data_IF_572731512821
#
_entry.id   IF_572731512821
#
_cell.length_a   1.000
_cell.length_b   1.000
_cell.length_c   1.000
_cell.angle_alpha   90.00
_cell.angle_beta   90.00
_cell.angle_gamma   90.00
#
_symmetry.space_group_name_H-M   'P 1'
#
loop_
_entity.id
_entity.type
_entity.pdbx_description
1 polymer ?
#
# COMPACT_ATOMS: atom_id res chain seq x y z
N UNK A 1 8.22 15.46 8.82
CA UNK A 1 8.26 13.86 8.77
C UNK A 1 8.34 12.94 9.69
N UNK A 2 7.08 12.26 9.48
CA UNK A 2 6.68 11.26 9.86
C UNK A 2 6.90 9.74 9.86
N UNK A 3 7.93 9.09 10.62
CA UNK A 3 8.18 7.86 10.44
C UNK A 3 6.89 7.19 10.49
N UNK A 4 7.42 6.01 10.10
CA UNK A 4 6.36 5.02 10.07
C UNK A 4 5.95 4.89 11.81
N UNK A 5 4.57 4.96 12.04
CA UNK A 5 4.12 5.50 13.51
C UNK A 5 4.09 4.03 14.31
N UNK A 6 4.85 3.96 15.38
CA UNK A 6 4.66 1.92 16.13
C UNK A 6 3.34 1.68 16.93
N UNK A 7 2.19 2.45 16.43
CA UNK A 7 0.62 1.98 16.99
C UNK A 7 0.26 1.38 15.61
N UNK A 8 0.64 1.93 14.35
CA UNK A 8 0.47 1.22 12.95
C UNK A 8 1.28 0.22 12.74
N UNK A 9 2.23 -1.07 13.63
CA UNK A 9 3.07 -1.68 14.00
C UNK A 9 2.64 -3.13 14.62
N UNK A 10 1.53 -3.51 15.22
CA UNK A 10 1.14 -4.51 15.68
C UNK A 10 -0.46 -5.49 14.68
N UNK A 11 0.65 -6.34 13.62
CA UNK A 11 -0.13 -7.10 13.35
C UNK A 11 0.51 -8.60 13.18
N UNK A 12 -0.22 -9.60 13.19
CA UNK A 12 1.04 -10.81 13.52
C UNK A 12 1.74 -11.17 12.20
N UNK A 13 2.88 -11.55 12.85
CA UNK A 13 4.18 -12.49 11.91
C UNK A 13 3.47 -13.82 12.00
N UNK A 14 2.36 -13.59 11.36
CA UNK A 14 2.26 -15.18 10.83
C UNK A 14 2.82 -15.70 9.84
N UNK A 15 3.14 -16.77 9.42
CA UNK A 15 4.53 -16.84 8.31
C UNK A 15 3.52 -16.33 7.01
N UNK A 16 4.19 -15.47 6.20
CA UNK A 16 3.71 -15.02 4.97
C UNK A 16 3.30 -16.19 3.68
N UNK A 17 2.42 -15.93 3.32
CA UNK A 17 2.06 -17.01 2.07
C UNK A 17 3.45 -16.30 1.22
N UNK A 18 3.75 -17.19 0.04
CA UNK A 18 4.57 -17.32 -0.95
C UNK A 18 3.97 -15.93 -1.76
N UNK A 19 4.96 -15.47 -2.31
CA UNK A 19 4.49 -14.03 -3.12
C UNK A 19 4.03 -13.90 -4.66
N UNK A 20 2.73 -13.75 -4.22
CA UNK A 20 1.98 -13.93 -5.47
C UNK A 20 2.49 -13.01 -6.85
N UNK A 21 2.15 -14.00 -7.93
CA UNK A 21 2.66 -13.27 -9.67
C UNK A 21 1.57 -12.77 -10.13
N UNK A 22 0.51 -12.65 -9.30
CA UNK A 22 -0.50 -12.26 -9.69
C UNK A 22 -1.18 -10.83 -10.43
N UNK A 23 -0.64 -10.36 -11.42
CA UNK A 23 -1.29 -9.19 -12.16
C UNK A 23 -2.08 -8.24 -11.69
N UNK A 24 -2.04 -6.87 -11.32
CA UNK A 24 -3.65 -6.37 -10.63
C UNK A 24 -3.84 -5.18 -11.68
N UNK A 25 -4.86 -4.60 -11.95
CA UNK A 25 -4.49 -3.28 -12.61
C UNK A 25 -5.32 -1.87 -11.22
N UNK A 26 -5.09 -0.97 -11.15
CA UNK A 26 -5.65 0.16 -10.63
C UNK A 26 -7.01 0.11 -10.69
N UNK A 27 -7.48 0.21 -11.35
CA UNK A 27 -9.20 -0.53 -11.54
C UNK A 27 -9.63 -1.25 -10.69
N UNK A 28 -8.69 -2.93 -10.44
CA UNK A 28 -9.75 -3.74 -10.15
C UNK A 28 -8.89 -3.47 -8.56
N UNK A 29 -7.86 -2.75 -8.19
CA UNK A 29 -7.66 -2.74 -7.04
C UNK A 29 -8.96 -1.96 -6.09
N UNK A 30 -9.34 -1.12 -6.73
CA UNK A 30 -10.09 -0.38 -6.21
C UNK A 30 -11.66 -1.06 -5.65
N UNK A 31 -11.88 -2.45 -5.61
CA UNK A 31 -12.72 -3.54 -5.37
C UNK A 31 -12.50 -4.02 -4.33
N UNK A 32 -11.08 -3.92 -4.22
CA UNK A 32 -10.30 -4.72 -3.03
C UNK A 32 -10.20 -3.40 -2.01
N UNK A 33 -10.86 -2.33 -1.26
CA UNK A 33 -10.81 -1.67 -0.63
C UNK A 33 -11.69 -1.84 0.87
N UNK A 34 -11.57 -3.05 0.61
CA UNK A 34 -12.39 -4.09 2.44
C UNK A 34 -13.85 -3.17 2.73
N UNK A 35 -14.79 -2.55 2.04
CA UNK A 35 -15.46 -2.05 1.88
C UNK A 35 -16.88 -2.89 2.12
N UNK A 36 -16.58 -4.11 1.01
CA UNK A 36 -17.62 -5.50 1.69
C UNK A 36 -17.30 -6.30 2.57
N UNK A 37 -18.20 -6.78 3.25
CA UNK A 37 -17.88 -7.51 4.64
C UNK A 37 -17.16 -9.00 4.45
N UNK A 38 -15.83 -9.11 4.59
CA UNK A 38 -15.21 -10.21 4.41
C UNK A 38 -14.33 -10.59 3.15
N UNK A 39 -14.64 -8.77 2.02
CA UNK A 39 -13.37 -8.56 1.38
C UNK A 39 -11.70 -8.41 1.72
N UNK A 40 -10.86 -9.21 1.36
CA UNK A 40 -9.56 -8.57 1.75
C UNK A 40 -9.53 -7.07 1.00
N UNK A 41 -7.93 -6.53 1.82
CA UNK A 41 -7.63 -5.08 1.31
C UNK A 41 -6.35 -5.52 0.90
N UNK A 42 -6.15 -4.46 -0.11
CA UNK A 42 -5.19 -4.57 -0.65
C UNK A 42 -4.95 -3.16 -0.99
N UNK A 43 -3.35 -3.09 -1.11
CA UNK A 43 -2.26 -1.69 -0.57
C UNK A 43 -1.81 -1.78 -1.91
N UNK A 44 -1.42 -0.70 -2.97
CA UNK A 44 -0.07 -0.90 -3.67
C UNK A 44 0.89 0.38 -3.58
N UNK A 45 2.24 0.11 -3.36
CA UNK A 45 3.37 0.54 -2.98
C UNK A 45 4.13 0.34 -3.98
N UNK A 46 5.18 1.30 -4.69
CA UNK A 46 5.78 0.98 -5.77
C UNK A 46 5.37 0.10 -7.04
N UNK A 47 4.16 -0.46 -7.14
CA UNK A 47 3.78 -1.33 -7.67
C UNK A 47 4.03 -2.83 -7.50
N UNK A 48 4.01 -2.72 -6.31
CA UNK A 48 3.91 -4.09 -5.26
C UNK A 48 2.65 -4.13 -4.33
N UNK A 49 1.67 -4.88 -4.86
CA UNK A 49 0.47 -5.49 -3.91
C UNK A 49 0.42 -6.32 -2.91
N UNK A 50 0.18 -5.42 -1.78
CA UNK A 50 0.21 -6.29 -0.73
C UNK A 50 -1.22 -6.26 0.03
N UNK A 51 -1.31 -7.44 0.67
CA UNK A 51 -2.48 -7.53 1.68
C UNK A 51 -2.60 -7.36 2.74
N UNK A 52 -3.33 -6.31 3.09
CA UNK A 52 -2.92 -5.45 4.39
C UNK A 52 -5.11 -6.44 4.96
N UNK A 53 -5.02 -7.36 4.60
CA UNK A 53 -6.34 -7.74 5.23
C UNK A 53 -6.84 -7.79 6.82
N UNK A 54 -5.43 -8.50 7.36
CA UNK A 54 -5.29 -8.78 8.75
C UNK A 54 -4.98 -7.21 9.21
N UNK A 55 -5.46 -5.98 8.67
CA UNK A 55 -5.38 -4.66 9.40
C UNK A 55 -6.92 -3.82 8.90
N UNK A 56 -7.55 -4.47 8.67
CA UNK A 56 -9.69 -4.27 8.29
C UNK A 56 -9.78 -3.29 9.44
N UNK A 57 -9.05 -3.04 10.69
CA UNK A 57 -9.36 -1.94 11.34
C UNK A 57 -8.43 -0.22 11.22
N UNK A 58 -7.69 -0.47 10.34
CA UNK A 58 -6.83 0.43 10.02
C UNK A 58 -7.56 1.01 8.68
N UNK A 59 -7.16 0.17 7.58
CA UNK A 59 -7.99 -0.07 6.15
C UNK A 59 -9.55 -0.27 5.90
N UNK A 60 -9.61 -0.51 6.62
CA UNK A 60 -11.47 -1.15 6.71
C UNK A 60 -11.90 0.52 6.47
N UNK A 61 -13.50 0.87 5.90
CA UNK A 61 -14.47 1.58 5.80
C UNK A 61 -14.48 2.87 6.75
N UNK A 62 -13.98 2.40 8.28
CA UNK A 62 -13.72 3.20 9.29
C UNK A 62 -13.02 3.63 9.83
N UNK A 63 -11.56 3.23 9.40
CA UNK A 63 -10.12 3.28 9.33
C UNK A 63 -9.50 4.35 8.32
N UNK A 64 -8.69 5.06 9.21
CA UNK A 64 -7.74 6.21 9.30
C UNK A 64 -7.17 5.70 7.45
N UNK A 65 -6.62 5.21 7.03
CA UNK A 65 -6.38 4.81 6.06
C UNK A 65 -6.96 3.86 5.20
N UNK A 66 -7.92 4.16 5.34
CA UNK A 66 -9.32 3.68 4.31
C UNK A 66 -8.98 4.14 2.92
N UNK A 67 -8.85 5.21 2.83
CA UNK A 67 -8.58 6.11 0.95
C UNK A 67 -7.17 5.21 0.28
N UNK A 68 -6.38 4.55 0.89
CA UNK A 68 -5.07 3.73 0.25
C UNK A 68 -5.52 2.55 0.46
N UNK A 69 -6.84 1.82 0.46
CA UNK A 69 -7.74 0.80 0.61
C UNK A 69 -7.98 0.74 -0.90
N UNK A 70 -7.25 -0.64 -1.37
CA UNK A 70 -7.72 -0.28 -2.94
C UNK A 70 -6.75 0.40 -4.35
N UNK A 71 -5.92 0.61 -3.73
CA UNK A 71 -5.25 2.19 -4.64
C UNK A 71 -3.34 2.03 -3.98
N UNK A 72 -2.78 2.43 -4.86
CA UNK A 72 -1.71 3.09 -4.54
C UNK A 72 -1.35 4.02 -3.90
N UNK A 73 -0.72 3.76 -2.47
CA UNK A 73 -0.03 4.51 -1.41
C UNK A 73 1.10 5.16 -2.04
N UNK A 74 1.70 5.03 -2.42
CA UNK A 74 3.30 5.79 -3.06
C UNK A 74 3.50 6.87 -2.62
N UNK A 75 2.49 7.67 -3.40
CA UNK A 75 2.78 9.15 -3.19
C UNK A 75 2.21 9.40 -1.92
N UNK A 76 0.76 9.67 -1.31
CA UNK A 76 0.55 9.69 0.29
C UNK A 76 1.76 9.37 1.29
N UNK A 77 2.48 8.11 1.48
CA UNK A 77 3.21 7.33 1.90
C UNK A 77 4.35 8.08 2.27
N UNK A 78 4.77 8.06 1.16
CA UNK A 78 6.20 9.21 1.02
C UNK A 78 5.93 10.35 1.33
N UNK A 79 4.93 11.06 1.10
CA UNK A 79 4.60 12.51 1.21
C UNK A 79 3.28 12.72 2.90
N UNK A 80 3.53 11.65 3.63
CA UNK A 80 2.39 11.39 4.67
C UNK A 80 1.51 12.26 4.70
N UNK A 81 0.27 11.65 3.78
CA UNK A 81 -0.35 12.05 3.10
C UNK A 81 -1.88 11.24 3.33
N UNK A 82 -2.88 11.43 4.33
CA UNK A 82 -4.11 10.91 4.36
C UNK A 82 -5.27 11.24 3.79
N UNK A 83 -4.70 12.01 2.27
CA UNK A 83 -5.62 11.98 1.15
C UNK A 83 -6.11 11.73 0.17
N UNK A 84 -7.72 11.36 -0.09
CA UNK A 84 -7.44 10.53 -1.42
C UNK A 84 -6.73 11.42 -2.94
N UNK A 85 -7.41 12.51 -2.47
CA UNK A 85 -6.01 12.85 -3.81
C UNK A 85 -4.63 12.52 -3.64
N UNK A 86 -4.13 12.29 -2.46
CA UNK A 86 -2.75 11.90 -2.87
C UNK A 86 -2.58 10.08 -2.45
N UNK A 87 -3.49 9.57 -2.61
CA UNK A 87 -3.44 8.27 -3.32
C UNK A 87 -3.36 8.11 -4.53
N UNK A 88 -1.93 8.33 -4.64
CA UNK A 88 -2.02 7.92 -6.50
C UNK A 88 -0.63 7.64 -6.50
N UNK A 89 -0.32 6.96 -7.58
CA UNK A 89 0.72 6.04 -7.91
C UNK A 89 2.50 7.10 -8.22
N UNK A 90 1.61 8.21 -8.71
CA UNK A 90 2.91 9.15 -8.77
C UNK A 90 3.72 9.87 -8.16
N UNK A 91 4.97 9.19 -7.26
CA UNK A 91 5.58 9.63 -6.63
C UNK A 91 6.90 10.05 -7.48
N UNK A 92 7.29 10.23 -8.44
CA UNK A 92 7.99 10.64 -8.85
C UNK A 92 8.50 12.40 -8.78
N UNK A 93 7.25 12.74 -8.27
CA UNK A 93 7.77 14.46 -7.81
C UNK A 93 7.97 14.61 -6.55
N UNK A 94 8.17 13.03 -5.63
CA UNK A 94 8.44 13.35 -4.19
C UNK A 94 9.99 14.28 -4.18
N UNK A 95 10.26 14.56 -3.22
CA UNK A 95 11.85 14.69 -2.61
C UNK A 95 12.33 13.70 -2.13
N UNK A 96 13.89 13.65 -2.36
CA UNK A 96 14.91 12.82 -1.84
C UNK A 96 14.18 12.02 -0.20
N UNK A 97 13.97 13.23 0.44
CA UNK A 97 13.23 12.86 1.84
C UNK A 97 12.22 11.77 1.88
N UNK A 98 11.24 12.27 1.03
CA UNK A 98 9.97 11.49 0.66
C UNK A 98 10.05 10.02 0.57
N UNK A 99 11.11 9.94 -0.79
CA UNK A 99 11.58 8.58 -1.07
C UNK A 99 12.09 7.20 -0.45
N UNK A 100 12.79 8.61 1.00
CA UNK A 100 13.29 7.50 1.65
C UNK A 100 12.47 6.71 2.69
N UNK A 101 11.48 7.71 3.13
CA UNK A 101 10.57 7.37 3.67
C UNK A 101 9.48 6.39 2.99
N UNK A 102 9.41 6.53 1.80
CA UNK A 102 8.50 5.96 0.82
C UNK A 102 9.30 4.07 1.17
N UNK A 103 10.27 4.15 0.76
CA UNK A 103 11.46 3.17 0.93
C UNK A 103 11.47 2.36 2.37
N UNK A 104 11.09 2.71 3.32
CA UNK A 104 11.28 2.81 4.37
C UNK A 104 9.93 2.01 5.16
N UNK A 105 8.35 2.34 4.55
CA UNK A 105 7.39 1.73 4.59
C UNK A 105 7.17 0.54 3.16
N UNK A 106 7.49 0.83 2.45
CA UNK A 106 7.66 -0.61 1.31
C UNK A 106 8.66 -1.63 2.45
N UNK A 107 9.64 -1.61 2.74
CA UNK A 107 10.87 -2.40 3.39
C UNK A 107 9.82 -2.94 4.45
N UNK A 108 9.31 -2.10 5.49
CA UNK A 108 8.22 -2.38 6.73
C UNK A 108 7.21 -3.15 6.21
N UNK A 109 6.66 -3.22 5.12
CA UNK A 109 4.95 -4.15 4.59
C UNK A 109 5.75 -5.11 3.71
N UNK A 110 6.58 -5.59 2.71
CA UNK A 110 7.25 -6.77 2.38
C UNK A 110 7.92 -7.49 3.63
N UNK A 111 7.81 -7.26 4.66
CA UNK A 111 8.00 -8.09 6.04
C UNK A 111 6.75 -8.21 6.96
N UNK A 112 5.49 -7.87 7.09
CA UNK A 112 4.83 -7.85 7.71
C UNK A 112 3.51 -8.47 6.56
N UNK A 113 3.37 -8.14 5.57
CA UNK A 113 2.59 -8.71 4.58
C UNK A 113 2.91 -9.04 3.61
N UNK A 114 1.86 -10.22 3.11
CA UNK A 114 2.49 -10.96 2.10
C UNK A 114 2.14 -10.24 0.82
N UNK A 115 2.84 -9.95 -0.36
CA UNK A 115 2.73 -10.06 -1.48
C UNK A 115 1.89 -10.59 -1.85
N UNK A 116 1.09 -10.30 -2.61
CA UNK A 116 0.23 -10.82 -4.10
C UNK A 116 0.05 -10.68 -4.92
N UNK A 117 0.85 -9.47 -5.38
CA UNK A 117 0.79 -9.51 -6.78
C UNK A 117 1.85 -8.49 -7.03
N UNK A 118 1.56 -8.06 -8.51
CA UNK A 118 2.09 -6.69 -8.98
C UNK A 118 1.02 -5.86 -9.78
N UNK A 119 1.36 -4.28 -9.66
CA UNK A 119 0.25 -3.54 -10.36
C UNK A 119 0.94 -3.73 -12.11
N UNK A 120 0.49 -4.23 -13.37
CA UNK A 120 0.62 -4.07 -14.40
C UNK A 120 0.50 -2.68 -15.16
N UNK A 121 -0.44 -1.57 -14.41
CA UNK A 121 -0.67 -0.34 -14.58
C UNK A 121 -0.17 0.38 -14.76
N UNK A 122 0.92 0.61 -13.87
CA UNK A 122 2.07 1.22 -13.15
C UNK A 122 2.86 1.79 -14.46
N UNK A 123 2.98 3.44 -14.70
CA UNK A 123 3.83 4.07 -16.23
C UNK A 123 5.10 3.35 -15.46
N UNK A 124 5.62 2.80 -16.91
CA UNK A 124 7.51 2.49 -17.05
C UNK A 124 8.00 3.13 -15.82
N UNK A 125 8.00 4.87 -15.80
CA UNK A 125 9.50 5.98 -15.31
C UNK A 125 8.78 5.59 -13.45
N UNK A 126 7.62 4.98 -12.86
CA UNK A 126 7.90 4.40 -11.97
C UNK A 126 8.69 3.45 -11.38
N UNK A 127 8.52 2.75 -12.19
CA UNK A 127 8.48 0.59 -12.40
C UNK A 127 10.31 0.70 -12.45
N UNK A 128 10.86 1.35 -12.76
CA UNK A 128 12.73 1.48 -12.82
C UNK A 128 13.64 2.50 -12.49
N UNK A 129 14.16 2.13 -11.10
CA UNK A 129 15.29 2.01 -10.95
C UNK A 129 15.34 1.46 -9.66
#
# INVERSE_FOLDING_TARGET
MAAPNPSFMSAPTAALPPPGNKQFRHADLKSFDGTAAGKPIYVSIKGTVFDVSSRADSYGPSGSYHIFAGKDASKGLGSSSLKPEDASYDWSGLDDKSKKVLNDWYGFFEKRYPVVGYVADIPTNLRAK
#
